data_IF_004314945674
#
_entry.id   IF_004314945674
#
_cell.length_a   1.000
_cell.length_b   1.000
_cell.length_c   1.000
_cell.angle_alpha   90.00
_cell.angle_beta   90.00
_cell.angle_gamma   90.00
#
_symmetry.space_group_name_H-M   'P 1'
#
loop_
_entity.id
_entity.type
_entity.pdbx_description
1 polymer ?
#
# COMPACT_ATOMS: atom_id res chain seq x y z
N UNK A 1 -21.28 7.36 -55.30
CA UNK A 1 -21.41 6.63 -53.99
C UNK A 1 -19.94 6.80 -53.28
N UNK A 2 -19.65 6.97 -52.14
CA UNK A 2 -18.66 7.35 -50.88
C UNK A 2 -17.54 8.10 -51.32
N UNK A 3 -17.49 9.07 -50.06
CA UNK A 3 -16.02 9.82 -50.23
C UNK A 3 -16.51 9.72 -48.19
N UNK A 4 -16.10 8.92 -47.40
CA UNK A 4 -15.77 8.89 -45.83
C UNK A 4 -14.42 8.93 -45.87
N UNK A 5 -13.90 9.74 -45.35
CA UNK A 5 -12.64 9.24 -44.15
C UNK A 5 -11.30 10.71 -44.36
N UNK A 6 -11.58 11.51 -43.52
CA UNK A 6 -10.78 12.01 -42.86
C UNK A 6 -10.82 12.92 -41.39
N UNK A 7 -10.94 12.03 -39.95
CA UNK A 7 -10.81 12.21 -38.85
C UNK A 7 -10.29 11.96 -38.15
N UNK A 8 -9.34 11.23 -38.15
CA UNK A 8 -8.33 10.49 -37.50
C UNK A 8 -7.34 11.44 -36.91
N UNK A 9 -6.57 12.49 -37.50
CA UNK A 9 -5.13 13.19 -37.26
C UNK A 9 -5.15 14.16 -36.32
N UNK A 10 -6.42 14.62 -35.82
CA UNK A 10 -6.25 15.36 -34.51
C UNK A 10 -6.22 15.44 -32.81
N UNK A 11 -6.00 13.78 -32.69
CA UNK A 11 -6.28 12.86 -31.46
C UNK A 11 -5.02 12.89 -30.79
N UNK A 12 -3.96 12.55 -31.81
CA UNK A 12 -2.58 12.54 -31.32
C UNK A 12 -1.70 13.91 -30.85
N UNK A 13 -1.76 14.88 -31.47
CA UNK A 13 -0.78 16.08 -30.88
C UNK A 13 -1.14 16.70 -29.34
N UNK A 14 -2.46 16.65 -29.11
CA UNK A 14 -2.78 17.10 -27.65
C UNK A 14 -2.87 16.24 -26.59
N UNK A 15 -2.06 15.08 -26.28
CA UNK A 15 -1.95 14.17 -25.50
C UNK A 15 -0.49 14.29 -25.54
N UNK A 16 0.73 14.90 -26.45
CA UNK A 16 1.71 14.52 -26.54
C UNK A 16 2.25 16.48 -25.77
N UNK A 17 1.48 17.09 -26.53
CA UNK A 17 1.91 18.74 -25.40
C UNK A 17 1.36 18.79 -23.93
N UNK A 18 0.84 17.94 -23.73
CA UNK A 18 -0.46 17.53 -22.65
C UNK A 18 0.95 17.31 -21.66
N UNK A 19 1.38 15.57 -21.86
CA UNK A 19 2.42 14.88 -21.55
C UNK A 19 3.73 15.37 -21.37
N UNK A 20 4.21 16.61 -22.51
CA UNK A 20 5.49 17.71 -22.19
C UNK A 20 5.41 18.86 -21.33
N UNK A 21 3.71 18.82 -20.83
CA UNK A 21 3.65 19.90 -19.90
C UNK A 21 3.80 19.56 -18.50
N UNK A 22 3.22 17.90 -18.28
CA UNK A 22 3.27 17.35 -16.95
C UNK A 22 4.77 16.81 -16.84
N UNK A 23 5.43 16.50 -17.89
CA UNK A 23 6.95 16.33 -17.47
C UNK A 23 7.76 17.92 -16.91
N UNK A 24 7.32 18.63 -17.49
CA UNK A 24 7.57 20.58 -17.23
C UNK A 24 7.64 20.70 -15.91
N UNK A 25 6.51 20.02 -15.67
CA UNK A 25 5.59 20.61 -14.49
C UNK A 25 6.55 20.41 -13.39
N UNK A 26 6.74 18.60 -13.47
CA UNK A 26 7.22 17.87 -12.50
C UNK A 26 8.92 18.02 -12.19
N UNK A 27 9.63 18.58 -13.46
CA UNK A 27 11.09 18.82 -13.08
C UNK A 27 10.91 20.19 -12.17
N UNK A 28 10.08 21.24 -12.60
CA UNK A 28 9.82 22.23 -11.84
C UNK A 28 9.58 22.04 -10.09
N UNK A 29 8.75 21.13 -9.98
CA UNK A 29 8.47 20.63 -8.26
C UNK A 29 9.81 19.85 -7.79
N UNK A 30 10.35 19.23 -8.53
CA UNK A 30 11.56 18.43 -8.46
C UNK A 30 12.90 19.75 -8.18
N UNK A 31 13.06 20.84 -9.03
CA UNK A 31 13.79 21.56 -8.63
C UNK A 31 13.41 22.43 -7.41
N UNK A 32 12.22 22.78 -7.08
CA UNK A 32 11.60 23.61 -6.21
C UNK A 32 11.90 22.69 -4.51
N UNK A 33 11.73 21.41 -5.03
CA UNK A 33 11.77 20.49 -3.45
C UNK A 33 13.90 20.20 -2.89
N UNK A 34 14.52 20.07 -4.46
CA UNK A 34 15.76 19.80 -4.11
C UNK A 34 16.28 21.38 -3.66
N UNK A 35 15.85 22.27 -3.54
CA UNK A 35 15.94 23.66 -3.14
C UNK A 35 15.76 24.07 -1.97
N UNK A 36 14.51 23.62 -1.50
CA UNK A 36 13.89 23.79 -0.10
C UNK A 36 14.97 22.76 0.80
N UNK A 37 14.98 21.64 0.52
CA UNK A 37 15.71 20.72 1.15
C UNK A 37 17.62 20.94 1.05
N UNK A 38 17.58 21.42 0.28
CA UNK A 38 19.03 22.16 -0.02
C UNK A 38 19.20 22.87 1.12
N UNK A 39 18.54 23.89 1.30
CA UNK A 39 18.76 24.96 2.24
C UNK A 39 18.47 24.78 4.11
N UNK A 40 18.32 23.24 3.95
CA UNK A 40 18.15 22.79 5.24
C UNK A 40 19.46 22.74 5.61
N UNK A 41 20.33 22.13 4.68
CA UNK A 41 22.08 21.78 5.21
C UNK A 41 23.19 22.76 5.33
N UNK A 42 22.66 24.37 4.88
CA UNK A 42 24.27 25.15 5.38
C UNK A 42 23.92 25.99 6.52
N UNK A 43 23.80 25.26 7.60
CA UNK A 43 24.01 25.57 8.98
C UNK A 43 24.62 24.45 10.05
N UNK A 44 26.01 24.53 9.05
CA UNK A 44 26.80 24.09 10.03
C UNK A 44 27.97 24.35 10.25
N UNK A 45 27.71 24.98 11.59
CA UNK A 45 28.92 25.99 12.52
C UNK A 45 29.90 25.31 12.56
N UNK A 46 31.19 25.56 12.22
CA UNK A 46 32.66 24.68 12.89
C UNK A 46 33.54 25.36 13.30
N UNK A 47 32.64 25.91 14.79
CA UNK A 47 33.58 26.40 16.03
C UNK A 47 33.39 25.67 17.20
N UNK A 48 33.98 24.05 17.21
CA UNK A 48 34.30 23.76 18.14
C UNK A 48 35.73 22.74 18.32
N UNK A 49 36.59 22.93 18.42
CA UNK A 49 37.79 22.25 19.01
C UNK A 49 38.62 21.29 18.35
N UNK A 50 40.00 21.40 18.21
CA UNK A 50 41.15 20.37 18.17
C UNK A 50 41.18 19.32 18.80
N UNK A 51 41.22 18.05 17.72
CA UNK A 51 41.98 17.18 18.02
C UNK A 51 42.53 16.67 17.23
N UNK A 52 43.50 16.45 17.26
CA UNK A 52 44.73 15.94 16.67
C UNK A 52 44.29 14.46 15.61
N UNK A 53 44.47 14.84 14.62
CA UNK A 53 44.73 13.78 13.24
C UNK A 53 46.16 13.19 13.27
N UNK A 54 46.51 11.61 13.14
CA UNK A 54 47.48 11.68 12.66
C UNK A 54 47.05 10.94 10.99
N UNK A 55 47.75 11.35 9.52
CA UNK A 55 47.88 10.59 8.26
C UNK A 55 46.74 9.98 8.00
N UNK A 56 45.99 10.62 6.88
CA UNK A 56 45.76 9.88 5.94
C UNK A 56 46.49 9.84 4.92
N UNK A 57 47.00 8.50 4.17
CA UNK A 57 47.78 8.74 2.64
C UNK A 57 46.57 9.35 1.48
N UNK A 58 47.50 10.48 0.83
CA UNK A 58 46.57 10.99 -0.18
C UNK A 58 47.06 10.23 -1.57
N UNK A 59 45.44 10.06 -1.82
CA UNK A 59 45.17 9.68 -3.22
C UNK A 59 45.47 10.85 -4.35
N UNK A 60 45.78 10.99 -5.29
CA UNK A 60 46.07 11.52 -6.24
C UNK A 60 44.43 11.70 -7.21
N UNK A 61 44.32 12.66 -7.69
CA UNK A 61 43.90 13.89 -8.97
C UNK A 61 44.24 12.75 -10.35
N UNK A 62 42.72 12.71 -10.97
CA UNK A 62 42.71 12.33 -12.27
C UNK A 62 41.60 11.82 -12.72
N UNK A 63 40.57 12.92 -13.43
CA UNK A 63 40.32 12.78 -14.98
C UNK A 63 39.95 11.69 -15.59
N UNK A 64 38.74 12.50 -16.66
CA UNK A 64 38.17 11.62 -17.82
C UNK A 64 37.19 11.11 -17.78
N UNK A 65 35.80 11.50 -18.25
CA UNK A 65 35.03 10.96 -19.25
C UNK A 65 35.58 10.89 -20.51
N UNK A 66 35.27 9.81 -21.63
CA UNK A 66 33.73 9.63 -21.94
C UNK A 66 33.94 8.48 -22.55
N UNK A 67 32.71 7.90 -23.18
CA UNK A 67 32.06 7.50 -24.22
C UNK A 67 31.17 6.18 -23.92
N UNK A 68 29.88 6.15 -25.15
CA UNK A 68 29.12 5.01 -24.73
C UNK A 68 29.41 3.48 -25.58
N UNK A 69 29.09 2.36 -24.96
CA UNK A 69 29.03 1.08 -25.80
C UNK A 69 27.47 0.73 -25.49
N UNK A 70 26.68 0.21 -27.08
CA UNK A 70 25.63 -0.24 -27.33
C UNK A 70 25.12 -1.55 -27.18
N UNK A 71 24.22 -1.90 -26.68
CA UNK A 71 23.70 -3.30 -26.32
C UNK A 71 23.70 -4.52 -27.27
N UNK A 72 24.01 -5.55 -26.31
CA UNK A 72 24.39 -7.13 -27.45
C UNK A 72 23.05 -8.03 -26.32
N UNK A 73 22.12 -8.39 -26.85
CA UNK A 73 21.01 -9.45 -26.79
C UNK A 73 22.01 -10.55 -27.28
N UNK A 74 21.33 -12.03 -26.13
CA UNK A 74 20.97 -12.77 -26.94
C UNK A 74 19.70 -13.45 -26.61
N UNK A 75 18.86 -14.05 -26.94
CA UNK A 75 18.22 -14.66 -26.43
C UNK A 75 18.40 -15.97 -26.40
N UNK A 76 18.03 -16.90 -25.79
CA UNK A 76 17.63 -18.40 -26.17
C UNK A 76 16.97 -19.35 -25.06
N UNK A 77 15.81 -19.15 -24.60
CA UNK A 77 15.20 -21.15 -25.02
C UNK A 77 14.81 -21.50 -23.59
N UNK A 78 13.39 -22.06 -23.61
CA UNK A 78 13.15 -22.87 -22.63
C UNK A 78 13.86 -24.33 -21.67
N UNK A 79 14.01 -24.40 -20.57
CA UNK A 79 14.16 -25.83 -20.24
C UNK A 79 13.23 -26.67 -19.69
N UNK A 80 12.26 -26.96 -20.15
CA UNK A 80 11.37 -28.63 -19.57
C UNK A 80 11.73 -29.90 -18.93
N UNK A 81 11.79 -29.71 -17.64
CA UNK A 81 12.18 -31.12 -17.03
C UNK A 81 11.08 -31.67 -16.26
N UNK A 82 9.85 -32.41 -16.82
CA UNK A 82 9.05 -33.59 -16.19
C UNK A 82 9.70 -34.53 -15.37
N UNK A 83 9.47 -34.91 -14.16
CA UNK A 83 9.31 -36.62 -13.94
C UNK A 83 8.19 -36.70 -12.66
N UNK A 84 7.63 -37.45 -12.27
CA UNK A 84 6.61 -37.57 -11.51
C UNK A 84 7.10 -38.81 -10.51
N UNK A 85 6.30 -39.20 -9.29
CA UNK A 85 6.11 -40.30 -9.01
C UNK A 85 6.54 -40.25 -7.02
N UNK A 86 5.78 -40.56 -6.00
CA UNK A 86 5.83 -41.56 -5.17
C UNK A 86 4.50 -41.68 -4.01
N UNK A 87 3.89 -42.68 -4.51
CA UNK A 87 3.11 -43.66 -3.68
C UNK A 87 3.15 -43.93 -2.45
N UNK A 88 2.17 -43.54 -1.81
CA UNK A 88 1.69 -44.58 -0.58
C UNK A 88 1.75 -44.64 0.76
N UNK A 89 1.35 -44.15 1.53
CA UNK A 89 0.30 -44.89 2.59
C UNK A 89 -0.67 -44.48 3.38
N UNK A 90 -1.65 -45.09 3.84
CA UNK A 90 -2.60 -44.00 4.75
C UNK A 90 -2.93 -44.62 6.02
N UNK A 91 -2.41 -44.21 6.88
CA UNK A 91 -2.44 -44.43 8.31
C UNK A 91 -4.16 -44.57 8.56
N UNK A 92 -4.88 -45.86 9.18
CA UNK A 92 -6.16 -45.27 9.83
C UNK A 92 -6.03 -44.88 11.51
N UNK A 93 -5.79 -44.19 11.94
CA UNK A 93 -6.08 -44.06 13.56
C UNK A 93 -7.44 -42.97 13.28
N UNK A 94 -8.30 -43.95 14.38
CA UNK A 94 -9.95 -43.72 14.66
C UNK A 94 -9.65 -42.99 15.79
N UNK A 95 -10.48 -42.08 16.26
CA UNK A 95 -10.91 -41.78 17.82
C UNK A 95 -10.92 -40.51 18.38
N UNK A 96 -11.68 -39.37 18.12
CA UNK A 96 -12.73 -38.73 19.27
C UNK A 96 -11.99 -37.74 19.96
N UNK A 97 -11.94 -36.63 19.76
CA UNK A 97 -12.42 -35.47 20.08
C UNK A 97 -13.53 -34.45 19.86
N UNK A 98 -13.99 -34.59 20.32
CA UNK A 98 -15.90 -33.94 20.00
C UNK A 98 -15.33 -32.24 19.68
N UNK A 99 -16.13 -32.51 18.32
CA UNK A 99 -17.04 -31.48 17.79
C UNK A 99 -18.18 -30.64 18.40
N UNK A 100 -17.30 -29.61 18.86
CA UNK A 100 -18.26 -28.43 20.03
C UNK A 100 -18.76 -27.85 18.38
N UNK A 101 -19.48 -27.87 17.64
CA UNK A 101 -20.47 -27.53 16.81
C UNK A 101 -21.32 -27.13 17.67
N UNK A 102 -20.75 -25.82 18.21
CA UNK A 102 -21.89 -24.72 18.63
C UNK A 102 -22.66 -24.59 17.07
N UNK A 103 -23.72 -24.99 17.45
CA UNK A 103 -24.99 -24.61 16.03
C UNK A 103 -25.50 -23.01 16.19
N UNK A 104 -24.55 -21.92 15.65
CA UNK A 104 -24.71 -21.05 15.07
C UNK A 104 -25.73 -21.19 14.05
N UNK A 105 -26.62 -20.37 14.54
CA UNK A 105 -27.99 -20.47 13.62
C UNK A 105 -27.22 -19.53 12.38
N UNK A 106 -27.23 -20.01 11.05
CA UNK A 106 -26.60 -19.70 9.96
C UNK A 106 -27.44 -18.52 9.68
N UNK A 107 -26.98 -17.20 10.10
CA UNK A 107 -27.45 -15.88 10.04
C UNK A 107 -26.90 -15.49 8.50
N UNK A 108 -28.13 -15.35 7.78
CA UNK A 108 -28.16 -15.20 6.31
C UNK A 108 -28.57 -13.69 6.29
N UNK A 109 -27.58 -13.53 4.85
CA UNK A 109 -27.66 -12.43 4.47
C UNK A 109 -25.93 -11.76 4.51
N UNK A 110 -25.89 -10.15 4.09
CA UNK A 110 -24.88 -9.88 4.01
C UNK A 110 -24.14 -9.81 5.58
N UNK A 111 -22.94 -9.93 6.20
CA UNK A 111 -22.59 -9.87 7.15
C UNK A 111 -21.13 -9.49 7.53
N UNK A 112 -20.78 -7.99 7.95
CA UNK A 112 -19.29 -7.82 7.93
C UNK A 112 -18.56 -7.93 9.68
N UNK A 113 -17.34 -8.07 9.22
CA UNK A 113 -16.11 -7.93 10.55
C UNK A 113 -15.56 -7.11 10.45
N UNK A 114 -14.70 -6.38 10.96
CA UNK A 114 -14.04 -5.41 10.93
C UNK A 114 -12.77 -5.55 11.99
N UNK A 115 -11.68 -5.92 11.41
CA UNK A 115 -10.65 -6.17 12.34
C UNK A 115 -9.11 -5.22 12.27
N UNK A 116 -8.61 -4.45 13.19
CA UNK A 116 -7.00 -4.06 13.23
C UNK A 116 -5.90 -4.35 13.89
N UNK A 117 -5.14 -4.00 12.89
CA UNK A 117 -3.51 -4.71 13.23
C UNK A 117 -2.72 -3.35 13.44
N UNK A 118 -1.72 -3.40 14.16
CA UNK A 118 -0.40 -2.43 14.38
C UNK A 118 0.32 -2.97 12.97
N UNK A 119 0.21 -2.47 12.10
CA UNK A 119 1.45 -2.30 11.10
C UNK A 119 3.14 -1.70 11.53
N UNK A 120 2.77 -0.55 12.06
CA UNK A 120 3.93 0.13 12.44
C UNK A 120 3.94 1.37 13.38
N UNK A 121 4.88 1.62 14.35
CA UNK A 121 4.95 2.41 15.52
C UNK A 121 6.16 3.50 14.91
N UNK A 122 5.93 4.58 15.15
CA UNK A 122 7.13 5.98 15.06
C UNK A 122 6.76 7.09 15.65
N UNK A 123 7.49 7.62 16.48
CA UNK A 123 8.17 9.06 16.89
C UNK A 123 6.09 9.21 17.46
N UNK A 124 5.23 8.93 18.06
CA UNK A 124 4.01 9.43 18.56
C UNK A 124 3.09 9.22 17.40
N UNK A 125 3.24 8.19 16.48
CA UNK A 125 1.97 8.23 15.05
C UNK A 125 2.16 6.36 14.60
N UNK A 126 1.01 6.11 14.83
CA UNK A 126 1.02 4.50 14.50
C UNK A 126 0.44 4.35 12.70
N UNK A 127 0.78 3.60 12.28
CA UNK A 127 -0.28 2.82 10.97
C UNK A 127 -1.03 1.45 11.58
N UNK A 128 -2.01 1.63 11.01
CA UNK A 128 -3.13 0.84 11.26
C UNK A 128 -3.39 0.03 10.01
N UNK A 129 -3.51 -0.97 9.70
CA UNK A 129 -4.34 -1.98 8.86
C UNK A 129 -5.84 -2.27 9.78
N UNK A 130 -6.98 -2.21 8.49
CA UNK A 130 -7.91 -2.38 9.12
C UNK A 130 -8.62 -3.76 7.87
N UNK A 131 -8.88 -5.01 8.51
CA UNK A 131 -9.30 -6.12 7.50
C UNK A 131 -10.81 -5.86 7.83
N UNK A 132 -11.34 -5.74 6.15
CA UNK A 132 -12.79 -5.59 6.29
C UNK A 132 -13.29 -6.99 6.02
N UNK A 133 -13.92 -7.77 6.56
CA UNK A 133 -14.37 -9.22 5.82
C UNK A 133 -16.01 -9.60 5.74
N UNK A 134 -16.39 -10.32 4.86
CA UNK A 134 -17.68 -10.70 4.24
C UNK A 134 -17.80 -11.72 5.07
N UNK A 135 -17.96 -11.97 6.48
CA UNK A 135 -18.64 -12.75 6.80
C UNK A 135 -19.91 -13.75 6.88
N UNK A 136 -20.90 -13.06 5.41
CA UNK A 136 -21.96 -13.90 5.51
C UNK A 136 -21.80 -14.98 4.17
N UNK A 137 -23.56 -14.26 3.93
CA UNK A 137 -23.99 -15.90 2.33
C UNK A 137 -24.30 -14.77 1.26
N UNK A 138 -23.89 -13.20 1.16
CA UNK A 138 -24.63 -12.53 0.08
C UNK A 138 -23.64 -11.41 -0.23
N UNK A 139 -23.36 -10.87 -1.18
CA UNK A 139 -22.10 -9.82 -1.62
C UNK A 139 -22.72 -8.83 -0.95
N UNK A 140 -21.53 -7.84 -0.60
CA UNK A 140 -21.49 -7.16 0.24
C UNK A 140 -21.29 -5.47 -0.34
N UNK A 141 -22.11 -4.56 -1.11
CA UNK A 141 -21.87 -3.48 -2.13
C UNK A 141 -21.65 -2.23 -1.50
N UNK A 142 -21.34 -1.68 0.18
CA UNK A 142 -21.17 -0.88 0.94
C UNK A 142 -20.93 -1.64 1.87
N UNK A 143 -19.65 -0.51 2.98
CA UNK A 143 -19.47 -1.09 4.04
C UNK A 143 -19.13 0.04 4.73
N UNK A 144 -19.17 -0.26 6.51
CA UNK A 144 -18.92 1.31 7.55
C UNK A 144 -18.60 1.18 8.39
N UNK A 145 -17.44 0.75 9.43
CA UNK A 145 -16.49 0.90 10.46
C UNK A 145 -16.93 2.06 11.16
N UNK A 146 -16.57 1.85 12.42
CA UNK A 146 -16.88 2.76 13.83
C UNK A 146 -15.66 2.34 14.96
N UNK A 147 -14.53 2.92 14.03
CA UNK A 147 -13.27 3.04 15.04
C UNK A 147 -13.13 2.79 16.51
N UNK A 148 -13.74 4.27 16.85
CA UNK A 148 -13.92 4.76 18.73
C UNK A 148 -12.24 4.43 19.04
N UNK A 149 -11.39 5.38 18.56
CA UNK A 149 -10.01 4.92 18.94
C UNK A 149 -9.91 5.47 20.29
N UNK A 150 -9.59 5.02 21.74
CA UNK A 150 -9.05 6.13 22.54
C UNK A 150 -7.58 6.47 22.74
N UNK A 151 -6.88 8.03 22.66
CA UNK A 151 -5.90 8.31 22.65
C UNK A 151 -4.98 8.37 21.26
N UNK A 152 -6.02 8.16 20.43
CA UNK A 152 -5.83 8.23 18.88
C UNK A 152 -6.69 9.44 18.00
N UNK A 153 -5.42 9.96 17.39
CA UNK A 153 -6.04 10.94 16.27
C UNK A 153 -5.88 10.54 15.38
N UNK A 154 -6.52 10.28 14.07
CA UNK A 154 -6.47 9.41 12.51
C UNK A 154 -6.49 10.75 12.10
N UNK A 155 -4.99 10.98 11.30
CA UNK A 155 -4.42 11.54 10.77
C UNK A 155 -4.01 11.40 8.66
N UNK A 156 -4.14 10.09 8.73
CA UNK A 156 -4.18 9.83 7.23
C UNK A 156 -4.84 8.59 6.99
N UNK A 157 -5.62 8.50 6.02
CA UNK A 157 -6.89 7.26 5.37
C UNK A 157 -6.36 6.54 4.00
N UNK A 158 -6.00 5.31 3.88
CA UNK A 158 -5.86 5.05 2.53
C UNK A 158 -7.20 3.98 2.41
N UNK A 159 -7.75 3.85 1.07
CA UNK A 159 -9.09 3.11 1.07
C UNK A 159 -10.16 3.00 1.87
N UNK A 160 -10.12 4.36 2.82
CA UNK A 160 -11.26 4.69 3.76
C UNK A 160 -11.81 5.88 3.72
N UNK A 161 -12.46 5.98 3.33
CA UNK A 161 -13.59 7.63 3.16
C UNK A 161 -14.08 8.09 4.86
N UNK A 162 -13.33 9.26 5.32
CA UNK A 162 -14.07 9.99 6.59
C UNK A 162 -15.36 10.28 6.13
N UNK A 163 -16.78 9.85 7.03
CA UNK A 163 -17.89 9.89 6.51
C UNK A 163 -18.17 10.75 8.10
N UNK A 164 -18.14 10.84 9.04
CA UNK A 164 -18.62 11.41 9.85
C UNK A 164 -18.18 10.98 11.82
N UNK A 165 -17.89 11.76 12.43
CA UNK A 165 -16.88 11.44 13.77
C UNK A 165 -16.29 10.36 13.92
N UNK A 166 -16.20 9.06 14.09
CA UNK A 166 -15.57 7.56 14.40
C UNK A 166 -16.13 6.85 13.20
N UNK A 167 -16.74 7.41 12.22
CA UNK A 167 -17.84 6.79 11.16
C UNK A 167 -16.35 6.84 9.92
N UNK A 168 -16.10 5.94 9.70
CA UNK A 168 -15.38 5.48 7.86
C UNK A 168 -16.06 4.59 7.55
N UNK A 169 -16.09 4.72 5.66
CA UNK A 169 -16.93 3.79 4.56
C UNK A 169 -15.61 3.74 3.72
N UNK A 170 -16.42 2.57 3.01
CA UNK A 170 -15.23 2.23 1.82
C UNK A 170 -15.19 3.59 0.78
N UNK A 171 -14.47 3.18 -0.42
CA UNK A 171 -14.13 4.17 -1.37
C UNK A 171 -14.79 3.27 -2.52
N UNK A 172 -15.49 4.15 -3.82
CA UNK A 172 -15.58 3.15 -5.04
C UNK A 172 -14.76 1.91 -5.45
N UNK A 173 -13.47 1.54 -5.09
CA UNK A 173 -12.72 0.52 -5.55
C UNK A 173 -12.58 -0.44 -4.65
N UNK A 174 -13.34 -0.56 -3.64
CA UNK A 174 -13.24 -1.45 -2.26
C UNK A 174 -14.40 -1.85 -1.24
N UNK A 175 -15.67 -0.75 -2.15
CA UNK A 175 -16.92 -1.27 -1.18
C UNK A 175 -17.50 -2.60 -1.78
N UNK A 176 -17.36 -3.22 -2.91
CA UNK A 176 -17.58 -4.74 -3.27
C UNK A 176 -16.90 -5.97 -2.40
N UNK A 177 -17.60 -6.76 -1.65
CA UNK A 177 -16.58 -7.86 -0.96
C UNK A 177 -17.93 -8.66 -0.99
N UNK A 178 -16.96 -9.93 -1.71
CA UNK A 178 -17.87 -11.29 -2.51
C UNK A 178 -18.15 -11.68 -0.82
N UNK A 179 -18.96 -13.00 -1.00
CA UNK A 179 -19.25 -13.80 0.37
C UNK A 179 -17.71 -14.81 0.91
N UNK A 180 -16.80 -14.52 2.10
CA UNK A 180 -16.11 -14.80 2.37
C UNK A 180 -14.65 -14.27 1.99
N UNK A 181 -14.83 -12.79 1.30
CA UNK A 181 -13.39 -12.37 1.13
C UNK A 181 -13.56 -11.06 1.68
N UNK A 182 -12.20 -10.34 1.71
CA UNK A 182 -11.56 -9.27 2.43
C UNK A 182 -11.53 -7.84 1.31
N UNK A 183 -11.58 -6.75 2.10
CA UNK A 183 -10.65 -6.03 1.58
C UNK A 183 -9.85 -5.04 2.92
N UNK A 184 -8.76 -4.68 2.51
CA UNK A 184 -7.31 -4.11 3.67
C UNK A 184 -7.65 -2.83 3.15
N UNK A 185 -8.02 -1.88 3.89
CA UNK A 185 -8.02 -0.31 4.21
C UNK A 185 -6.72 0.06 5.27
N UNK A 186 -5.76 1.38 5.40
CA UNK A 186 -5.42 1.55 6.44
C UNK A 186 -5.91 2.90 6.89
N UNK A 187 -4.76 3.01 8.31
CA UNK A 187 -5.27 4.43 8.14
C UNK A 187 -3.89 4.69 8.97
N UNK A 188 -3.44 6.06 9.71
CA UNK A 188 -2.67 6.48 9.87
C UNK A 188 -3.06 7.33 11.39
N UNK A 189 -2.50 7.51 13.03
CA UNK A 189 -3.13 8.09 13.56
C UNK A 189 -1.69 8.86 14.33
N UNK A 190 -2.15 9.63 14.85
CA UNK A 190 -1.40 10.47 15.49
C UNK A 190 -1.33 10.15 17.93
N UNK A 191 -0.40 10.04 18.15
CA UNK A 191 -0.74 9.31 19.53
C UNK A 191 -1.16 10.41 20.56
N UNK A 192 -2.32 10.91 21.49
CA UNK A 192 -2.34 11.73 22.04
C UNK A 192 -2.51 11.11 23.64
N UNK A 193 -1.99 10.61 24.03
CA UNK A 193 -1.28 9.86 25.09
C UNK A 193 -1.14 8.24 25.45
N UNK A 194 -1.53 7.78 26.67
CA UNK A 194 -2.28 6.71 26.58
C UNK A 194 -3.36 6.12 25.92
N UNK A 195 -2.71 5.37 24.86
CA UNK A 195 -3.50 4.50 23.51
C UNK A 195 -4.23 3.11 24.11
N UNK A 196 -4.98 2.37 22.97
CA UNK A 196 -5.49 1.20 22.52
C UNK A 196 -5.77 0.78 21.76
N UNK A 197 -5.10 -0.10 20.91
CA UNK A 197 -5.95 -0.63 19.71
C UNK A 197 -6.89 -1.86 19.81
N UNK A 198 -8.25 -1.55 19.39
CA UNK A 198 -9.16 -2.83 20.01
C UNK A 198 -8.84 -3.90 18.46
N UNK A 199 -8.97 -5.23 18.97
CA UNK A 199 -8.86 -6.04 17.87
C UNK A 199 -9.79 -5.80 16.74
N UNK A 200 -10.84 -5.74 17.00
CA UNK A 200 -11.97 -5.51 15.83
C UNK A 200 -13.06 -4.61 16.77
N UNK A 201 -13.69 -3.91 15.59
CA UNK A 201 -14.69 -2.57 15.25
C UNK A 201 -15.57 -3.31 15.08
N UNK A 202 -16.89 -2.24 15.61
CA UNK A 202 -18.49 -2.78 14.83
C UNK A 202 -18.31 -2.09 12.97
N UNK A 203 -18.65 -3.05 12.60
CA UNK A 203 -18.45 -3.23 10.86
C UNK A 203 -20.18 -2.97 10.20
N UNK A 204 -20.66 -2.44 9.64
CA UNK A 204 -22.13 -2.34 9.01
C UNK A 204 -21.75 -2.72 7.49
N UNK A 205 -22.47 -3.85 6.53
CA UNK A 205 -22.78 -3.67 5.14
C UNK A 205 -23.68 -3.64 4.90
N UNK A 206 -23.60 -2.33 3.79
CA UNK A 206 -24.40 -2.19 2.85
C UNK A 206 -25.02 -3.30 1.71
N UNK A 207 -26.39 -3.40 1.05
CA UNK A 207 -26.67 -4.41 0.35
C UNK A 207 -27.06 -3.59 -0.90
#
# INVERSE_FOLDING_TARGET
>A
MRARTDRGVLRGRIHGRSLLALVAVAALVSAVAVWQFGSLRDEHDPDVAGADQPDRPRYTESAESPTPSAPVSPSLTPESSAVPETSGAPDPGSEEAATSAASEAAVTGPQCTASLELDDEWSGSISVDVEVANTGTEPIDGWEVVLDLAGLEVTGLWGLDHLDGDRYGDIMFNAGIDPGSSVGPSFQAEVEGEWSLPATVPCTPEA
#
